data_IF_146730368408
#
_entry.id   IF_146730368408
#
_cell.length_a   1.000
_cell.length_b   1.000
_cell.length_c   1.000
_cell.angle_alpha   90.00
_cell.angle_beta   90.00
_cell.angle_gamma   90.00
#
_symmetry.space_group_name_H-M   'P 1'
#
loop_
_entity.id
_entity.type
_entity.pdbx_description
1 polymer ?
#
# COMPACT_ATOMS: atom_id res chain seq x y z
N UNK A 1 16.45 5.90 -6.74
CA UNK A 1 17.04 4.93 -7.72
C UNK A 1 16.49 4.17 -8.53
N UNK A 2 16.13 2.59 -7.89
CA UNK A 2 15.51 1.88 -8.49
C UNK A 2 14.06 2.15 -8.75
N UNK A 3 13.73 3.26 -7.69
CA UNK A 3 11.74 3.23 -7.87
C UNK A 3 11.68 4.61 -9.23
N UNK A 4 12.26 4.92 -9.78
CA UNK A 4 12.27 5.73 -10.90
C UNK A 4 12.26 4.78 -12.02
N UNK A 5 12.83 3.44 -12.14
CA UNK A 5 13.09 2.54 -13.32
C UNK A 5 11.80 2.27 -12.91
N UNK A 6 11.74 1.14 -12.35
CA UNK A 6 10.55 0.58 -12.00
C UNK A 6 9.34 1.12 -11.99
N UNK A 7 9.13 2.22 -11.36
CA UNK A 7 7.89 3.02 -11.52
C UNK A 7 7.48 3.95 -12.08
N UNK A 8 8.65 3.90 -13.11
CA UNK A 8 7.99 4.53 -14.43
C UNK A 8 7.57 3.66 -15.26
N UNK A 9 7.85 2.62 -15.35
CA UNK A 9 7.62 1.48 -16.31
C UNK A 9 6.38 1.47 -16.28
N UNK A 10 6.07 1.21 -14.88
CA UNK A 10 5.12 0.23 -14.09
C UNK A 10 3.63 1.72 -14.34
N UNK A 11 4.16 2.83 -14.30
CA UNK A 11 3.40 4.20 -14.49
C UNK A 11 2.96 4.52 -16.13
N UNK A 12 4.07 4.28 -17.15
CA UNK A 12 3.82 4.46 -18.29
C UNK A 12 3.01 3.37 -18.90
N UNK A 13 2.96 2.01 -18.44
CA UNK A 13 2.01 0.92 -19.14
C UNK A 13 0.61 1.20 -18.17
N UNK A 14 0.02 2.09 -17.46
CA UNK A 14 -1.07 2.11 -16.82
C UNK A 14 -1.61 3.65 -16.24
N UNK A 15 -0.99 4.48 -17.93
CA UNK A 15 -1.28 5.89 -17.43
C UNK A 15 -2.89 5.60 -17.93
N UNK A 16 -3.74 6.50 -17.22
CA UNK A 16 -5.03 6.63 -16.92
C UNK A 16 -6.01 5.33 -16.20
N UNK A 17 -5.23 4.35 -15.75
CA UNK A 17 -6.22 3.57 -14.99
C UNK A 17 -5.13 3.26 -13.36
N UNK A 18 -5.37 4.75 -12.68
CA UNK A 18 -4.69 4.44 -11.17
C UNK A 18 -5.35 3.46 -9.97
N UNK A 19 -6.76 3.72 -10.82
CA UNK A 19 -7.66 2.44 -9.95
C UNK A 19 -7.16 1.16 -9.60
N UNK A 20 -7.15 0.54 -10.90
CA UNK A 20 -6.29 -0.59 -11.72
C UNK A 20 -5.52 -0.78 -11.14
N UNK A 21 -4.34 0.18 -10.94
CA UNK A 21 -3.11 -0.01 -10.36
C UNK A 21 -2.54 -0.39 -9.13
N UNK A 22 -3.38 0.50 -8.41
CA UNK A 22 -3.73 0.66 -7.34
C UNK A 22 -4.12 -0.89 -6.44
N UNK A 23 -4.74 -1.88 -7.32
CA UNK A 23 -6.08 -2.33 -6.93
C UNK A 23 -4.31 -3.36 -7.00
N UNK A 24 -3.82 -3.71 -8.33
CA UNK A 24 -2.76 -4.75 -8.74
C UNK A 24 -1.72 -4.52 -7.85
N UNK A 25 -0.99 -3.55 -7.23
CA UNK A 25 0.14 -3.17 -5.89
C UNK A 25 -0.66 -3.87 -4.94
N UNK A 26 -1.62 -3.67 -4.18
CA UNK A 26 -2.39 -3.54 -3.71
C UNK A 26 -2.23 -5.24 -3.01
N UNK A 27 -2.86 -6.01 -4.29
CA UNK A 27 -3.02 -7.25 -5.01
C UNK A 27 -1.56 -8.22 -4.16
N UNK A 28 -0.60 -7.16 -4.93
CA UNK A 28 0.63 -7.87 -4.75
C UNK A 28 1.79 -7.96 -3.13
N UNK A 29 1.52 -6.57 -3.00
CA UNK A 29 1.99 -6.21 -1.45
C UNK A 29 1.69 -7.08 -0.45
N UNK A 30 0.30 -7.67 -0.34
CA UNK A 30 -0.48 -8.81 0.20
C UNK A 30 -0.10 -9.97 0.12
N UNK A 31 -0.05 -10.50 -1.01
CA UNK A 31 1.23 -11.57 -1.30
C UNK A 31 2.70 -11.89 -0.57
N UNK A 32 3.16 -10.53 -1.40
CA UNK A 32 4.74 -10.79 -0.66
C UNK A 32 4.91 -10.65 0.61
N UNK A 33 3.61 -9.77 1.57
CA UNK A 33 3.85 -10.12 2.92
C UNK A 33 3.36 -11.34 3.42
N UNK A 34 2.36 -12.13 2.87
CA UNK A 34 2.17 -13.42 3.25
C UNK A 34 3.38 -14.43 3.14
N UNK A 35 4.28 -14.53 1.83
CA UNK A 35 5.38 -14.58 1.38
C UNK A 35 6.87 -14.56 2.23
N UNK A 36 6.91 -13.63 2.50
CA UNK A 36 7.70 -12.83 3.86
C UNK A 36 7.80 -13.33 5.03
N UNK A 37 6.04 -13.77 5.60
CA UNK A 37 5.93 -14.58 7.02
C UNK A 37 6.33 -15.89 7.11
N UNK A 38 5.69 -16.46 5.68
CA UNK A 38 6.20 -17.78 5.57
C UNK A 38 7.56 -18.65 5.28
N UNK A 39 8.48 -17.53 4.79
CA UNK A 39 9.71 -17.80 4.24
C UNK A 39 10.85 -18.01 5.54
N UNK A 40 11.31 -18.88 5.51
CA UNK A 40 12.06 -19.67 6.27
C UNK A 40 13.20 -19.36 5.56
N UNK A 41 13.91 -18.34 4.59
CA UNK A 41 15.38 -18.39 4.03
C UNK A 41 15.67 -16.61 3.59
N UNK A 42 16.31 -16.50 4.77
CA UNK A 42 16.67 -15.19 5.01
C UNK A 42 16.87 -14.06 3.28
N UNK A 43 17.52 -14.99 2.70
CA UNK A 43 17.81 -13.81 1.36
C UNK A 43 16.90 -13.89 0.57
N UNK A 44 15.92 -14.66 0.54
CA UNK A 44 14.33 -14.84 0.00
C UNK A 44 13.51 -13.98 0.61
N UNK A 45 13.23 -13.66 1.74
CA UNK A 45 12.67 -12.46 2.69
C UNK A 45 13.48 -10.91 2.72
N UNK A 46 14.43 -10.61 2.64
CA UNK A 46 15.34 -9.43 2.20
C UNK A 46 15.18 -9.21 1.06
N UNK A 47 15.01 -10.10 -0.56
CA UNK A 47 14.78 -9.68 -1.61
C UNK A 47 13.02 -9.34 -1.86
N UNK A 48 12.09 -9.86 -1.29
CA UNK A 48 11.03 -9.90 -1.10
C UNK A 48 10.42 -8.41 -0.33
N UNK A 49 11.38 -7.99 0.63
CA UNK A 49 11.03 -6.85 1.66
C UNK A 49 11.46 -5.73 0.51
N UNK A 50 12.63 -5.84 -0.63
CA UNK A 50 13.19 -4.67 -1.22
C UNK A 50 12.42 -4.37 -2.23
N UNK A 51 11.32 -5.73 -3.25
CA UNK A 51 10.31 -5.56 -3.76
C UNK A 51 9.07 -5.07 -3.44
N UNK A 52 8.63 -5.55 -1.92
CA UNK A 52 7.37 -4.84 -1.66
C UNK A 52 7.69 -3.02 -1.02
N UNK A 53 9.14 -2.56 -1.12
CA UNK A 53 9.02 -1.15 -0.61
C UNK A 53 9.02 -0.70 -1.84
N UNK A 54 9.54 -1.36 -2.82
CA UNK A 54 9.29 -0.55 -4.19
C UNK A 54 7.78 -0.34 -4.65
N UNK A 55 6.98 -1.49 -4.38
CA UNK A 55 5.94 -1.47 -4.83
C UNK A 55 4.90 -0.77 -4.14
N UNK A 56 5.04 -0.70 -2.36
CA UNK A 56 4.65 -0.05 -1.93
C UNK A 56 4.08 1.96 -1.88
N UNK A 57 6.09 2.01 -2.63
CA UNK A 57 6.20 3.71 -2.52
C UNK A 57 5.48 3.94 -4.38
N UNK A 58 5.32 3.48 -5.47
CA UNK A 58 4.86 3.34 -6.10
C UNK A 58 3.06 3.83 -6.23
N UNK A 59 2.42 2.92 -5.44
CA UNK A 59 1.24 2.77 -4.67
C UNK A 59 0.91 3.94 -4.10
N UNK A 60 1.87 4.31 -3.16
CA UNK A 60 1.58 5.82 -2.80
C UNK A 60 1.71 7.20 -3.94
N UNK A 61 2.42 7.21 -4.33
CA UNK A 61 2.71 8.22 -5.49
C UNK A 61 1.16 7.86 -6.53
N UNK A 62 0.71 6.78 -6.74
CA UNK A 62 -0.90 7.18 -7.35
C UNK A 62 -1.39 7.56 -6.43
N UNK A 63 -1.76 7.18 -4.97
CA UNK A 63 -2.89 7.13 -4.26
C UNK A 63 -2.69 8.92 -4.19
N UNK A 64 -1.50 9.25 -4.53
CA UNK A 64 -1.47 11.09 -4.35
C UNK A 64 -2.56 11.59 -6.03
N UNK A 65 -2.00 10.76 -6.62
CA UNK A 65 -2.05 11.51 -8.12
C UNK A 65 -3.80 11.00 -8.28
N UNK A 66 -4.25 9.82 -8.22
CA UNK A 66 -5.44 9.88 -7.92
C UNK A 66 -6.32 11.30 -7.66
N UNK A 67 -6.59 11.72 -6.84
CA UNK A 67 -7.46 13.06 -6.16
C UNK A 67 -6.88 14.27 -7.58
N UNK A 68 -5.66 14.55 -8.33
CA UNK A 68 -5.74 15.19 -9.19
C UNK A 68 -6.58 14.72 -10.48
N UNK A 69 -6.76 13.78 -10.54
CA UNK A 69 -7.26 13.31 -11.84
C UNK A 69 -8.78 13.58 -11.78
N UNK A 70 -9.30 13.48 -10.40
CA UNK A 70 -10.74 13.42 -9.98
C UNK A 70 -11.48 14.14 -9.65
N UNK A 71 -10.70 15.54 -9.00
CA UNK A 71 -11.21 16.62 -8.04
C UNK A 71 -10.98 17.66 -9.24
N UNK A 72 -11.93 18.37 -9.01
CA UNK A 72 -11.98 19.87 -9.59
C UNK A 72 -10.91 20.82 -8.78
N UNK A 73 -9.83 21.97 -9.38
CA UNK A 73 -8.99 22.70 -8.82
C UNK A 73 -9.58 23.06 -7.89
N UNK A 74 -10.98 23.70 -7.36
CA UNK A 74 -11.52 24.00 -6.38
C UNK A 74 -11.24 23.50 -5.18
N UNK A 75 -11.44 22.50 -5.54
CA UNK A 75 -11.99 21.08 -4.66
C UNK A 75 -10.64 20.18 -4.37
N UNK A 76 -9.64 20.60 -5.00
CA UNK A 76 -8.36 19.64 -4.91
C UNK A 76 -7.68 19.40 -3.43
N UNK A 77 -7.45 20.89 -2.95
CA UNK A 77 -6.44 21.29 -1.91
C UNK A 77 -7.54 20.38 -0.70
N UNK A 78 -8.78 20.43 -0.50
CA UNK A 78 -9.65 19.29 0.36
C UNK A 78 -9.19 18.14 0.19
N UNK A 79 -9.31 17.41 -0.81
CA UNK A 79 -9.37 16.20 -0.82
C UNK A 79 -7.42 15.70 -0.72
N UNK A 80 -6.70 16.26 -1.03
CA UNK A 80 -5.42 16.19 -0.62
C UNK A 80 -5.67 16.38 1.14
N UNK A 81 -6.03 17.54 1.40
CA UNK A 81 -5.97 16.90 3.24
C UNK A 81 -6.62 16.15 3.38
N UNK A 82 -7.62 15.29 3.03
CA UNK A 82 -8.52 14.60 4.12
C UNK A 82 -7.23 13.14 3.42
N UNK A 83 -6.62 12.87 2.54
CA UNK A 83 -5.53 12.07 2.25
C UNK A 83 -4.99 12.16 3.02
N UNK A 84 -4.29 13.39 3.62
CA UNK A 84 -3.17 13.26 4.72
C UNK A 84 -3.19 13.03 5.97
N UNK A 85 -4.62 13.73 6.47
CA UNK A 85 -5.19 13.34 7.49
C UNK A 85 -5.14 11.65 7.52
N UNK A 86 -5.75 10.99 7.13
CA UNK A 86 -5.49 9.55 6.29
C UNK A 86 -4.92 8.57 6.85
N UNK A 87 -3.57 9.48 5.56
CA UNK A 87 -2.34 9.04 6.08
C UNK A 87 -1.80 9.29 7.47
N UNK A 88 -2.10 10.43 7.80
CA UNK A 88 -1.51 10.63 9.73
C UNK A 88 -2.12 9.60 10.52
N UNK A 89 -3.46 9.67 10.44
CA UNK A 89 -3.78 8.42 11.21
C UNK A 89 -3.99 7.18 10.86
N UNK A 90 -3.35 6.62 9.87
CA UNK A 90 -2.83 5.47 9.57
C UNK A 90 -1.36 5.22 9.96
N UNK A 91 -0.50 6.04 9.67
CA UNK A 91 0.56 6.12 10.60
C UNK A 91 0.95 6.11 12.06
N UNK A 92 -0.48 6.45 12.26
CA UNK A 92 -0.54 6.36 13.91
C UNK A 92 -1.17 5.43 14.85
N UNK A 93 -2.33 4.59 14.01
CA UNK A 93 -2.79 3.88 14.37
C UNK A 93 -2.05 2.62 14.36
N UNK A 94 -0.96 2.23 13.44
CA UNK A 94 -0.60 0.77 12.98
C UNK A 94 0.23 0.60 13.57
N UNK A 95 1.54 1.15 14.33
CA UNK A 95 1.93 0.51 15.18
C UNK A 95 1.36 0.01 16.54
N UNK A 96 0.24 0.67 16.79
CA UNK A 96 -0.17 0.60 18.05
C UNK A 96 -1.39 -0.79 17.90
N UNK A 97 -2.18 -0.91 16.87
CA UNK A 97 -2.66 -2.35 16.31
C UNK A 97 -2.01 -3.26 16.17
N UNK A 98 -0.60 -2.88 15.34
CA UNK A 98 0.61 -4.18 15.33
C UNK A 98 0.84 -4.65 16.22
N UNK A 99 1.38 -3.52 17.23
CA UNK A 99 1.70 -3.79 18.59
C UNK A 99 0.88 -5.06 19.34
N UNK A 100 -0.65 -4.33 19.24
CA UNK A 100 -1.42 -5.28 20.33
C UNK A 100 -1.51 -6.62 19.72
N UNK A 101 -1.32 -7.09 18.26
CA UNK A 101 -1.59 -8.34 17.56
C UNK A 101 -0.50 -9.16 18.05
N UNK A 102 0.66 -8.59 17.79
CA UNK A 102 2.07 -8.96 18.16
C UNK A 102 2.07 -9.66 19.80
N UNK A 103 1.54 -8.78 20.52
CA UNK A 103 1.22 -9.02 22.21
C UNK A 103 -0.09 -10.31 22.30
N UNK A 104 -0.75 -10.34 21.70
CA UNK A 104 -2.07 -11.35 21.42
C UNK A 104 -1.54 -12.31 20.90
N UNK A 105 -0.84 -12.81 20.05
CA UNK A 105 -0.08 -13.11 19.18
C UNK A 105 1.31 -14.02 20.22
N UNK A 106 1.15 -14.14 20.99
CA UNK A 106 2.16 -14.27 22.28
C UNK A 106 3.58 -14.36 21.46
N UNK A 107 3.94 -12.77 21.30
CA UNK A 107 4.89 -12.94 20.28
C UNK A 107 5.08 -13.39 18.93
N UNK A 108 4.60 -14.07 18.05
CA UNK A 108 4.47 -14.00 16.85
C UNK A 108 3.67 -12.62 16.26
N UNK A 109 4.81 -12.82 14.80
CA UNK A 109 4.04 -11.77 13.78
C UNK A 109 3.20 -12.44 12.69
N UNK A 110 2.64 -13.21 12.92
CA UNK A 110 2.08 -14.04 11.56
C UNK A 110 0.46 -13.05 11.88
N UNK A 111 0.24 -12.66 13.27
CA UNK A 111 -1.20 -11.98 13.33
C UNK A 111 -1.12 -10.80 12.47
N UNK A 112 -0.05 -10.21 13.15
CA UNK A 112 0.31 -8.91 12.43
C UNK A 112 0.26 -8.62 11.29
N UNK A 113 1.66 -9.61 10.43
CA UNK A 113 1.24 -9.07 9.10
C UNK A 113 0.41 -9.78 8.36
N UNK A 114 -0.37 -10.91 8.68
CA UNK A 114 -1.44 -10.74 8.15
C UNK A 114 -2.47 -10.23 7.83
N UNK A 115 -2.95 -9.17 9.48
CA UNK A 115 -3.40 -8.29 9.29
C UNK A 115 -3.26 -7.02 8.29
N UNK A 116 -1.69 -6.84 8.24
CA UNK A 116 -1.41 -5.87 7.40
C UNK A 116 -1.70 -6.49 5.87
N UNK A 117 -1.60 -7.44 4.98
CA UNK A 117 -2.00 -7.85 3.85
C UNK A 117 -3.36 -7.94 3.54
N UNK A 118 -4.61 -8.35 4.97
CA UNK A 118 -6.31 -8.13 4.75
C UNK A 118 -6.58 -6.53 4.46
N UNK A 119 -5.76 -5.80 5.38
CA UNK A 119 -5.94 -4.23 4.97
C UNK A 119 -5.76 -3.63 4.04
N UNK A 120 -4.14 -4.25 3.25
CA UNK A 120 -3.82 -4.21 1.74
C UNK A 120 -4.44 -4.26 0.60
N UNK A 121 -5.70 -5.54 0.75
CA UNK A 121 -6.41 -5.96 0.22
C UNK A 121 -7.80 -4.72 -0.14
N UNK A 122 -8.29 -4.80 1.46
CA UNK A 122 -8.99 -3.73 1.75
C UNK A 122 -8.89 -2.67 0.92
N UNK A 123 -7.73 -2.07 0.99
CA UNK A 123 -7.29 -0.05 0.48
C UNK A 123 -7.41 -0.47 -1.64
N UNK A 124 -6.96 -1.43 -1.83
CA UNK A 124 -7.26 -2.13 -3.18
C UNK A 124 -8.43 -2.13 -3.54
N UNK A 125 -9.58 -2.73 -2.78
CA UNK A 125 -10.88 -2.85 -3.01
C UNK A 125 -11.61 -0.98 -2.81
N UNK A 126 -11.31 -0.68 -1.29
CA UNK A 126 -11.94 0.79 -1.82
C UNK A 126 -11.89 1.56 -2.56
N UNK A 127 -10.70 1.53 -2.87
CA UNK A 127 -9.76 2.09 -4.55
C UNK A 127 -10.90 2.06 -5.73
N UNK A 128 -11.53 0.81 -5.88
CA UNK A 128 -12.22 0.30 -6.92
C UNK A 128 -13.73 1.03 -6.93
N UNK A 129 -13.94 1.28 -5.60
CA UNK A 129 -15.31 1.41 -5.33
C UNK A 129 -15.08 3.46 -5.64
N UNK A 130 -14.37 4.10 -5.48
CA UNK A 130 -14.44 5.29 -5.80
C UNK A 130 -14.96 5.44 -6.71
N UNK A 131 -16.08 6.07 -7.06
CA UNK A 131 -16.67 6.70 -8.54
C UNK A 131 -16.19 7.66 -9.37
N UNK A 132 -16.38 7.98 -10.50
CA UNK A 132 -15.37 9.56 -10.74
C UNK A 132 -16.68 10.38 -10.82
#
# INVERSE_FOLDING_TARGET
MGTIFAGSILTKIFLGKEKGFIFTISLISAVLVLLFVFSNHLIFSMVALILLSMIVVSGFTAIFTLPHKIMDEHSIGSAIGIVNTGGTLGGFLSPMILGQLIEIGNGSFILAFGFLSVVSIACGLTTLAVKK
#
